data_IF_688131505409
#
_entry.id   IF_688131505409
#
_cell.length_a   1.000
_cell.length_b   1.000
_cell.length_c   1.000
_cell.angle_alpha   90.00
_cell.angle_beta   90.00
_cell.angle_gamma   90.00
#
_symmetry.space_group_name_H-M   'P 1'
#
loop_
_entity.id
_entity.type
_entity.pdbx_description
1 polymer ?
#
# COMPACT_ATOMS: atom_id res chain seq x y z
N UNK A 1 -7.73 17.85 72.22
CA UNK A 1 -8.03 18.79 70.85
C UNK A 1 -7.32 19.93 70.26
N UNK A 2 -6.29 19.42 69.21
CA UNK A 2 -5.41 20.14 68.72
C UNK A 2 -5.84 21.50 68.16
N UNK A 3 -4.45 22.66 68.60
CA UNK A 3 -4.55 23.33 68.23
C UNK A 3 -4.25 24.55 66.88
N UNK A 4 -5.19 25.23 66.54
CA UNK A 4 -5.04 25.87 65.27
C UNK A 4 -4.00 26.36 64.72
N UNK A 5 -2.82 25.99 63.99
CA UNK A 5 -1.70 26.97 63.50
C UNK A 5 -2.01 27.78 62.55
N UNK A 6 -1.81 29.23 62.93
CA UNK A 6 -2.47 30.39 61.88
C UNK A 6 -1.29 30.58 60.51
N UNK A 7 -1.45 31.29 59.95
CA UNK A 7 -0.36 31.59 58.35
C UNK A 7 0.72 32.32 58.90
N UNK A 8 1.14 32.41 60.39
CA UNK A 8 1.83 33.78 60.57
C UNK A 8 3.12 32.85 61.47
N UNK A 9 3.15 31.56 61.31
CA UNK A 9 3.98 30.83 61.86
C UNK A 9 5.48 30.42 60.94
N UNK A 10 5.04 30.36 59.38
CA UNK A 10 5.73 29.94 58.26
C UNK A 10 6.89 30.74 57.71
N UNK A 11 7.29 31.95 58.26
CA UNK A 11 8.17 32.82 57.87
C UNK A 11 9.54 32.89 58.65
N UNK A 12 9.32 31.76 59.32
CA UNK A 12 11.32 31.59 60.09
C UNK A 12 12.14 30.49 60.32
N UNK A 13 12.24 30.33 59.26
CA UNK A 13 14.06 29.42 59.22
C UNK A 13 14.54 29.86 57.88
N UNK A 14 15.15 30.58 57.29
CA UNK A 14 16.23 30.90 56.49
C UNK A 14 17.14 30.32 56.77
N UNK A 15 17.39 28.93 56.37
CA UNK A 15 19.41 28.52 56.30
C UNK A 15 19.64 27.98 54.74
N UNK A 16 20.41 28.52 54.58
CA UNK A 16 21.17 28.02 53.20
C UNK A 16 21.69 26.76 52.96
N UNK A 17 21.08 26.40 52.28
CA UNK A 17 21.44 24.70 51.36
C UNK A 17 21.87 24.99 50.05
N UNK A 18 23.18 25.49 49.68
CA UNK A 18 23.37 25.57 48.46
C UNK A 18 23.99 24.26 47.93
N UNK A 19 22.48 23.60 47.03
CA UNK A 19 22.76 22.74 45.58
C UNK A 19 22.64 23.43 44.53
N UNK A 20 24.36 23.28 44.08
CA UNK A 20 24.70 24.12 42.32
C UNK A 20 23.87 23.11 41.36
N UNK A 21 23.02 24.17 41.23
CA UNK A 21 21.99 23.56 39.97
C UNK A 21 23.10 24.03 38.41
N UNK A 22 23.60 22.24 38.78
CA UNK A 22 24.18 22.49 36.99
C UNK A 22 23.47 22.82 35.98
N UNK A 23 23.44 23.09 34.94
CA UNK A 23 22.63 22.94 33.66
C UNK A 23 22.02 21.61 33.24
N UNK A 24 21.24 21.13 33.54
CA UNK A 24 20.62 19.46 33.33
C UNK A 24 20.38 19.51 31.75
N UNK A 25 21.62 19.49 31.10
CA UNK A 25 22.01 18.85 29.98
C UNK A 25 20.60 17.98 29.60
N UNK A 26 19.74 18.16 29.08
CA UNK A 26 18.60 17.32 28.05
C UNK A 26 19.93 16.94 27.21
N UNK A 27 20.30 15.34 27.44
CA UNK A 27 20.67 14.68 26.28
C UNK A 27 18.89 14.35 25.76
N UNK A 28 19.07 14.75 24.74
CA UNK A 28 17.99 15.12 23.73
C UNK A 28 18.75 13.51 23.04
N UNK A 29 18.32 12.14 23.11
CA UNK A 29 19.05 11.41 21.85
C UNK A 29 19.06 12.32 20.66
N UNK A 30 20.02 12.75 19.58
CA UNK A 30 20.24 12.68 18.57
C UNK A 30 19.47 10.83 18.12
N UNK A 31 18.46 10.26 17.84
CA UNK A 31 18.26 9.64 17.00
C UNK A 31 19.19 9.94 15.71
N UNK A 32 20.68 9.05 15.70
CA UNK A 32 20.98 9.00 14.14
C UNK A 32 20.07 9.03 13.09
N UNK A 33 19.78 9.30 11.85
CA UNK A 33 18.99 8.98 11.36
C UNK A 33 19.75 7.82 10.78
N UNK A 34 19.15 6.54 10.97
CA UNK A 34 19.29 5.57 10.71
C UNK A 34 19.21 5.61 8.71
N UNK A 35 20.27 5.59 8.01
CA UNK A 35 20.31 5.23 6.37
C UNK A 35 19.77 4.20 6.06
N UNK A 36 18.94 3.40 6.71
CA UNK A 36 18.35 2.70 6.23
C UNK A 36 16.91 2.91 5.50
N UNK A 37 17.38 3.52 4.51
CA UNK A 37 15.96 3.69 3.62
C UNK A 37 15.39 2.12 3.11
N UNK A 38 14.48 1.80 3.87
CA UNK A 38 13.21 0.57 4.03
C UNK A 38 13.47 0.14 3.18
N UNK A 39 13.92 -0.71 1.65
CA UNK A 39 14.18 -0.81 0.71
C UNK A 39 12.43 -0.86 0.02
N UNK A 40 11.51 -1.42 0.75
CA UNK A 40 10.48 -1.14 0.72
C UNK A 40 9.40 0.57 0.30
N UNK A 41 9.04 0.03 -0.37
CA UNK A 41 8.49 1.33 -1.04
C UNK A 41 6.98 1.74 -0.77
N UNK A 42 5.90 2.36 -0.06
CA UNK A 42 5.00 2.31 0.49
C UNK A 42 4.01 3.05 -0.50
N UNK A 43 2.91 2.63 -0.96
CA UNK A 43 2.12 3.68 -2.46
C UNK A 43 0.55 3.44 -1.50
N UNK A 44 -0.31 3.55 -2.49
CA UNK A 44 -1.92 3.50 -1.94
C UNK A 44 -2.25 3.06 -3.28
N UNK A 45 -3.32 2.36 -3.39
CA UNK A 45 -4.41 1.85 -4.51
C UNK A 45 -5.68 3.05 -3.54
N UNK A 46 -5.74 4.08 -5.03
CA UNK A 46 -6.59 4.99 -5.21
C UNK A 46 -7.98 4.61 -4.62
N UNK A 47 -8.20 3.33 -4.58
CA UNK A 47 -9.81 2.94 -4.23
C UNK A 47 -10.17 2.90 -2.79
N UNK A 48 -9.06 3.53 -2.02
CA UNK A 48 -9.04 3.69 -0.81
C UNK A 48 -10.18 4.78 -0.24
N UNK A 49 -9.61 5.98 -1.68
CA UNK A 49 -10.28 6.91 -1.25
C UNK A 49 -11.83 7.29 -2.80
N UNK A 50 -11.84 5.97 -3.01
CA UNK A 50 -13.26 5.71 -4.37
C UNK A 50 -14.23 7.02 -4.30
N UNK A 51 -14.70 7.14 -2.59
CA UNK A 51 -15.99 8.33 -2.59
C UNK A 51 -15.49 9.52 -2.75
N UNK A 52 -14.24 10.06 -3.14
CA UNK A 52 -13.17 11.31 -3.03
C UNK A 52 -13.05 11.40 -4.37
N UNK A 53 -12.89 13.09 -4.97
CA UNK A 53 -12.67 13.67 -6.65
C UNK A 53 -11.09 13.27 -6.43
N UNK A 54 -10.32 13.24 -7.57
CA UNK A 54 -8.79 13.29 -7.59
C UNK A 54 -7.98 14.68 -7.35
N UNK A 55 -8.58 15.82 -6.76
CA UNK A 55 -8.56 16.86 -6.18
C UNK A 55 -8.05 16.68 -4.89
N UNK A 56 -9.27 15.81 -4.49
CA UNK A 56 -9.19 15.24 -2.87
C UNK A 56 -8.54 14.35 -2.78
N UNK A 57 -8.04 13.41 -3.15
CA UNK A 57 -7.12 12.52 -3.32
C UNK A 57 -5.86 13.10 -3.17
N UNK A 58 -5.52 14.19 -3.93
CA UNK A 58 -4.10 14.37 -4.76
C UNK A 58 -3.47 15.23 -3.03
N UNK A 59 -4.93 16.45 -2.19
CA UNK A 59 -4.71 16.45 -1.01
C UNK A 59 -4.55 15.95 0.20
N UNK A 60 -5.22 14.61 0.37
CA UNK A 60 -4.99 13.26 0.97
C UNK A 60 -3.39 12.63 1.01
N UNK A 61 -2.96 12.72 -0.17
CA UNK A 61 -1.65 12.00 -0.31
C UNK A 61 -0.82 13.19 0.22
N UNK A 62 -1.00 13.90 -0.01
CA UNK A 62 -0.30 15.35 0.32
C UNK A 62 0.07 15.37 1.97
N UNK A 63 -1.02 14.92 3.02
CA UNK A 63 -1.22 15.42 4.34
C UNK A 63 -0.73 13.58 4.66
N UNK A 64 -0.52 12.79 4.16
CA UNK A 64 -0.07 11.54 4.41
C UNK A 64 1.04 11.27 3.85
N UNK A 65 1.73 12.13 3.56
CA UNK A 65 3.24 12.23 2.67
C UNK A 65 3.88 11.07 1.99
N UNK A 66 2.85 11.07 1.12
CA UNK A 66 3.06 9.41 0.20
C UNK A 66 3.02 9.80 -1.42
N UNK A 67 4.01 9.41 -1.85
CA UNK A 67 4.33 10.32 -3.55
C UNK A 67 4.64 8.98 -4.50
N UNK A 68 3.45 7.67 -3.92
CA UNK A 68 3.19 6.93 -5.13
C UNK A 68 1.74 6.37 -4.88
N UNK A 69 0.82 5.79 -6.15
CA UNK A 69 -0.07 5.26 -6.45
C UNK A 69 -0.54 4.85 -7.26
N UNK A 70 -0.85 3.52 -6.78
CA UNK A 70 -1.63 3.00 -8.08
C UNK A 70 -2.85 3.29 -8.36
N UNK A 71 -3.20 3.70 -9.32
CA UNK A 71 -4.32 4.78 -9.62
C UNK A 71 -5.34 3.89 -10.33
N UNK A 72 -6.30 3.75 -10.16
CA UNK A 72 -8.06 2.88 -10.57
C UNK A 72 -9.01 3.90 -11.21
N UNK A 73 -9.80 3.40 -12.54
CA UNK A 73 -10.58 3.92 -13.02
C UNK A 73 -11.58 4.07 -11.92
N UNK A 74 -11.51 4.69 -11.05
CA UNK A 74 -12.69 5.18 -10.16
C UNK A 74 -12.77 6.55 -9.84
N UNK A 75 -14.39 7.09 -9.83
CA UNK A 75 -14.66 8.19 -9.88
C UNK A 75 -13.73 9.38 -11.20
N UNK A 76 -13.10 10.00 -10.75
CA UNK A 76 -11.90 10.90 -11.97
C UNK A 76 -10.67 10.53 -11.47
N UNK A 77 -10.04 9.48 -10.84
CA UNK A 77 -8.87 9.67 -10.23
C UNK A 77 -7.58 9.08 -11.87
N UNK A 78 -8.01 8.14 -12.62
CA UNK A 78 -7.18 8.05 -13.73
C UNK A 78 -8.44 7.30 -14.50
N UNK A 79 -9.24 8.21 -15.29
CA UNK A 79 -10.15 8.17 -16.86
C UNK A 79 -9.68 7.63 -17.13
N UNK A 80 -10.52 6.66 -18.06
CA UNK A 80 -9.86 5.66 -19.22
C UNK A 80 -9.66 6.57 -20.57
N UNK A 81 -11.04 7.74 -20.65
CA UNK A 81 -10.73 8.59 -21.39
C UNK A 81 -9.79 9.25 -21.92
N UNK A 82 -9.19 9.57 -23.00
CA UNK A 82 -7.80 10.23 -23.37
C UNK A 82 -7.61 11.58 -22.60
N UNK A 83 -8.52 12.12 -22.66
CA UNK A 83 -8.49 13.50 -22.54
C UNK A 83 -8.65 13.79 -21.12
N UNK A 84 -9.68 13.04 -20.20
CA UNK A 84 -9.45 13.14 -19.02
C UNK A 84 -7.89 12.55 -18.42
N UNK A 85 -7.97 11.44 -18.57
CA UNK A 85 -6.19 10.65 -18.21
C UNK A 85 -5.05 11.61 -18.30
N UNK A 86 -5.24 12.27 -19.24
CA UNK A 86 -3.91 13.45 -19.85
C UNK A 86 -4.08 14.52 -18.94
N UNK A 87 -5.19 14.46 -18.48
CA UNK A 87 -5.95 15.82 -17.10
C UNK A 87 -5.31 15.35 -16.13
N UNK A 88 -5.87 14.03 -15.61
CA UNK A 88 -5.19 13.55 -14.40
C UNK A 88 -4.11 13.01 -14.13
N UNK A 89 -3.13 12.69 -15.23
CA UNK A 89 -1.38 12.38 -15.49
C UNK A 89 -0.83 14.10 -15.34
N UNK A 90 -1.06 14.80 -15.62
CA UNK A 90 -0.62 15.99 -15.29
C UNK A 90 -1.00 17.19 -13.94
N UNK A 91 -2.09 16.73 -13.25
CA UNK A 91 -2.59 16.75 -11.99
C UNK A 91 -1.73 16.26 -10.97
N UNK A 92 -1.38 14.87 -11.04
CA UNK A 92 0.09 13.83 -10.60
C UNK A 92 1.10 14.46 -10.43
N UNK A 93 1.35 14.90 -11.86
CA UNK A 93 2.66 15.53 -12.36
C UNK A 93 3.68 16.44 -11.15
N UNK A 94 2.27 17.42 -11.51
CA UNK A 94 2.23 18.54 -10.69
C UNK A 94 2.40 18.81 -9.08
N UNK A 95 1.75 17.39 -8.65
CA UNK A 95 1.58 17.53 -7.35
C UNK A 95 3.09 16.52 -6.62
N UNK A 96 3.41 16.14 -8.01
CA UNK A 96 5.23 15.22 -7.54
C UNK A 96 4.88 13.98 -7.14
N UNK A 97 3.32 13.50 -7.55
CA UNK A 97 2.74 11.59 -6.99
C UNK A 97 3.25 11.02 -8.58
N UNK A 98 3.54 10.11 -8.54
CA UNK A 98 4.18 9.21 -8.95
C UNK A 98 3.22 7.98 -9.71
N UNK A 99 2.89 7.62 -10.37
CA UNK A 99 1.45 6.65 -10.80
C UNK A 99 2.59 4.93 -11.48
N UNK A 100 2.71 4.57 -10.36
CA UNK A 100 3.47 3.07 -10.39
C UNK A 100 2.88 2.71 -11.02
N UNK A 101 1.36 2.00 -11.11
CA UNK A 101 0.67 1.19 -11.30
C UNK A 101 -0.19 1.68 -11.45
N UNK A 102 -1.22 0.98 -12.42
CA UNK A 102 -2.79 1.04 -12.75
C UNK A 102 -3.36 -0.05 -12.66
N UNK A 103 -4.85 -0.04 -12.03
CA UNK A 103 -5.83 -0.99 -11.74
C UNK A 103 -6.78 -1.87 -10.79
N UNK A 104 -7.22 -2.42 -10.11
CA UNK A 104 -7.44 -3.76 -11.21
C UNK A 104 -8.12 -2.93 -12.35
N UNK A 105 -7.36 -3.31 -13.58
CA UNK A 105 -8.12 -3.32 -14.76
C UNK A 105 -8.73 -4.67 -15.56
N UNK A 106 -10.01 -4.55 -16.07
CA UNK A 106 -10.14 -5.86 -15.96
C UNK A 106 -10.73 -6.09 -17.80
N UNK A 107 -10.52 -7.73 -18.17
CA UNK A 107 -10.74 -7.94 -19.60
C UNK A 107 -12.21 -8.05 -19.82
N UNK A 108 -12.73 -7.59 -20.03
CA UNK A 108 -13.95 -8.59 -20.17
C UNK A 108 -14.42 -8.74 -21.92
N UNK A 109 -13.73 -8.37 -22.73
CA UNK A 109 -13.54 -9.16 -24.14
C UNK A 109 -11.96 -9.57 -24.38
N UNK A 110 -12.46 -11.07 -24.97
CA UNK A 110 -11.11 -11.23 -25.38
C UNK A 110 -10.74 -10.88 -26.67
N UNK A 111 -10.44 -9.70 -27.00
CA UNK A 111 -9.89 -9.22 -28.19
C UNK A 111 -8.64 -8.43 -28.04
N UNK A 112 -8.24 -7.87 -29.41
CA UNK A 112 -6.72 -7.83 -29.64
C UNK A 112 -7.28 -6.02 -28.88
N UNK A 113 -7.96 -5.29 -29.45
CA UNK A 113 -8.47 -4.15 -29.80
C UNK A 113 -8.78 -3.20 -28.55
N UNK A 114 -9.43 -4.26 -27.54
CA UNK A 114 -9.97 -4.15 -26.03
C UNK A 114 -8.61 -4.34 -25.02
N UNK A 115 -7.61 -5.08 -25.71
CA UNK A 115 -6.54 -5.40 -24.43
C UNK A 115 -5.48 -4.33 -24.88
N UNK A 116 -5.20 -3.84 -26.12
CA UNK A 116 -4.72 -3.05 -26.33
C UNK A 116 -4.80 -1.50 -26.25
N UNK A 117 -5.99 -1.29 -26.16
CA UNK A 117 -6.24 -0.01 -25.65
C UNK A 117 -6.20 0.09 -23.72
N UNK A 118 -6.00 -1.12 -22.77
CA UNK A 118 -5.73 -0.89 -22.07
C UNK A 118 -4.00 -0.74 -21.59
N UNK A 119 -3.08 -1.71 -22.72
CA UNK A 119 -1.91 -0.74 -22.39
C UNK A 119 -1.60 0.44 -23.16
N UNK A 120 -2.42 0.92 -23.73
CA UNK A 120 -2.09 2.64 -24.72
C UNK A 120 -2.70 3.35 -23.56
N UNK A 121 -3.61 2.56 -22.92
CA UNK A 121 -3.84 3.97 -21.58
C UNK A 121 -2.68 3.67 -20.54
N UNK A 122 -2.09 2.83 -20.24
CA UNK A 122 -0.86 2.29 -19.32
C UNK A 122 0.28 3.20 -19.68
N UNK A 123 0.53 3.44 -21.22
CA UNK A 123 1.39 3.67 -22.15
C UNK A 123 1.51 5.31 -21.82
N UNK A 124 0.47 6.04 -22.26
CA UNK A 124 0.27 7.42 -22.32
C UNK A 124 0.43 7.89 -20.62
N UNK A 125 -0.03 7.28 -19.98
CA UNK A 125 0.18 7.84 -18.47
C UNK A 125 1.36 7.58 -17.97
N UNK A 126 2.64 6.86 -18.46
CA UNK A 126 3.72 6.20 -17.89
C UNK A 126 3.66 5.53 -16.56
N UNK A 127 2.77 4.62 -17.08
CA UNK A 127 2.83 3.38 -15.84
C UNK A 127 3.09 1.87 -15.97
N UNK A 128 4.15 2.01 -15.97
CA UNK A 128 5.19 0.54 -16.34
C UNK A 128 4.36 -0.83 -15.11
N UNK A 129 3.15 -0.86 -14.80
CA UNK A 129 2.75 -1.91 -13.90
C UNK A 129 0.95 -1.69 -14.30
N UNK A 130 1.02 -2.87 -15.06
CA UNK A 130 -1.10 -3.03 -15.30
C UNK A 130 -1.43 -3.85 -14.47
N UNK A 131 -1.99 -3.89 -13.22
CA UNK A 131 -2.84 -4.32 -12.39
C UNK A 131 -3.63 -5.10 -13.32
N UNK A 132 -4.00 -6.31 -13.04
CA UNK A 132 -4.59 -6.88 -14.43
C UNK A 132 -6.27 -7.84 -13.39
N UNK A 133 -7.38 -7.40 -13.25
CA UNK A 133 -8.26 -8.01 -12.37
C UNK A 133 -8.66 -9.06 -13.27
N UNK A 134 -8.75 -10.19 -12.66
CA UNK A 134 -10.15 -11.28 -13.28
C UNK A 134 -9.84 -11.24 -15.06
N UNK A 135 -8.49 -11.91 -15.30
CA UNK A 135 -8.52 -12.15 -16.19
C UNK A 135 -8.73 -13.40 -16.97
N UNK A 136 -9.10 -14.33 -18.01
CA UNK A 136 -9.23 -15.58 -18.10
C UNK A 136 -7.83 -15.97 -18.10
N UNK A 137 -8.02 -17.41 -17.99
CA UNK A 137 -6.59 -18.22 -18.69
C UNK A 137 -6.23 -18.29 -20.14
N UNK A 138 -7.43 -18.07 -20.81
CA UNK A 138 -7.33 -17.57 -22.50
C UNK A 138 -6.63 -16.31 -22.83
N UNK A 139 -6.56 -15.12 -22.05
CA UNK A 139 -6.29 -13.95 -22.09
C UNK A 139 -4.77 -13.85 -21.59
N UNK A 140 -4.08 -14.62 -20.57
CA UNK A 140 -2.79 -14.42 -20.57
C UNK A 140 -2.00 -14.41 -21.56
N UNK A 141 -1.99 -14.95 -22.71
CA UNK A 141 -1.56 -15.26 -23.91
C UNK A 141 -1.97 -14.41 -24.57
N UNK A 142 -2.67 -13.41 -24.83
CA UNK A 142 -2.87 -11.82 -25.29
C UNK A 142 -2.23 -10.95 -24.51
N UNK A 143 -2.35 -11.03 -23.17
CA UNK A 143 -1.75 -10.37 -22.72
C UNK A 143 0.05 -10.36 -22.23
N UNK A 144 0.63 -11.38 -22.25
CA UNK A 144 2.05 -11.86 -22.97
C UNK A 144 2.41 -10.87 -23.75
N UNK A 145 1.78 -11.57 -24.95
CA UNK A 145 1.74 -10.84 -26.25
C UNK A 145 2.23 -8.84 -26.41
N UNK A 146 0.76 -8.44 -25.83
CA UNK A 146 0.62 -6.63 -25.42
C UNK A 146 1.97 -6.71 -24.50
N UNK A 147 2.04 -7.40 -23.16
CA UNK A 147 3.59 -7.19 -22.15
C UNK A 147 4.60 -6.71 -22.96
N UNK A 148 5.20 -7.65 -23.54
CA UNK A 148 6.54 -7.96 -25.01
C UNK A 148 6.20 -6.30 -25.74
N UNK A 149 5.16 -6.53 -26.26
CA UNK A 149 4.79 -5.09 -27.26
C UNK A 149 5.26 -3.78 -26.46
N UNK A 150 4.55 -3.50 -25.70
CA UNK A 150 4.82 -2.08 -24.50
C UNK A 150 5.60 -2.29 -23.99
N UNK A 151 6.63 -2.96 -23.21
CA UNK A 151 7.37 -3.60 -22.40
C UNK A 151 6.59 -2.47 -20.63
N UNK A 152 5.68 -3.41 -20.66
CA UNK A 152 5.06 -3.16 -19.37
C UNK A 152 4.67 -4.49 -18.77
N UNK A 153 4.60 -4.45 -17.19
CA UNK A 153 4.18 -6.02 -17.04
C UNK A 153 3.29 -6.24 -16.22
N UNK A 154 2.79 -6.76 -16.31
CA UNK A 154 1.09 -7.51 -15.81
C UNK A 154 1.16 -7.96 -14.61
N UNK A 155 0.91 -7.55 -13.43
CA UNK A 155 0.54 -8.00 -12.14
C UNK A 155 -1.09 -8.47 -12.24
N UNK A 156 -1.34 -9.65 -12.41
CA UNK A 156 -2.43 -10.63 -12.38
C UNK A 156 -3.17 -10.64 -10.73
N UNK A 157 -3.86 -9.74 -10.40
CA UNK A 157 -4.52 -9.23 -8.79
C UNK A 157 -5.11 -10.79 -8.24
N UNK A 158 -4.84 -10.89 -7.40
CA UNK A 158 -5.73 -12.58 -6.64
C UNK A 158 -6.85 -11.60 -6.03
N UNK A 159 -8.30 -12.28 -5.84
CA UNK A 159 -9.98 -11.62 -5.47
C UNK A 159 -10.03 -12.72 -4.89
N UNK A 160 -9.40 -13.39 -3.95
CA UNK A 160 -9.55 -14.11 -2.54
C UNK A 160 -10.45 -15.31 -3.53
N UNK A 161 -11.35 -16.03 -1.77
CA UNK A 161 -12.13 -17.40 -2.51
C UNK A 161 -13.11 -17.53 -3.27
N UNK A 162 -13.46 -16.46 -3.48
CA UNK A 162 -14.98 -15.94 -4.70
C UNK A 162 -14.42 -16.13 -5.95
N UNK A 163 -13.17 -15.49 -6.29
CA UNK A 163 -12.92 -15.95 -7.45
C UNK A 163 -12.65 -17.34 -7.66
N UNK A 164 -13.04 -17.69 -9.20
CA UNK A 164 -12.76 -19.37 -9.16
C UNK A 164 -11.53 -19.42 -10.10
N UNK A 165 -10.65 -18.19 -10.83
CA UNK A 165 -9.78 -18.35 -11.48
C UNK A 165 -8.52 -18.09 -11.03
N UNK A 166 -8.16 -17.26 -10.44
CA UNK A 166 -6.95 -16.69 -9.72
C UNK A 166 -7.49 -16.25 -7.48
N UNK A 167 -8.15 -17.00 -7.05
CA UNK A 167 -8.27 -17.08 -6.11
C UNK A 167 -7.26 -16.78 -5.18
N UNK A 168 -6.09 -17.14 -5.39
CA UNK A 168 -4.51 -17.29 -4.37
C UNK A 168 -3.62 -16.78 -5.50
N UNK A 169 -2.58 -16.12 -5.03
CA UNK A 169 -0.99 -16.10 -5.94
C UNK A 169 -0.41 -17.11 -6.35
N UNK A 170 -0.97 -18.63 -5.79
CA UNK A 170 -0.21 -19.53 -6.54
C UNK A 170 -1.09 -20.14 -7.50
N UNK A 171 -2.37 -19.95 -7.74
CA UNK A 171 -2.80 -19.96 -8.64
C UNK A 171 -2.57 -19.50 -9.75
N UNK A 172 -1.95 -18.16 -9.46
CA UNK A 172 -1.36 -16.89 -10.70
C UNK A 172 0.19 -17.41 -10.77
N UNK A 173 0.42 -17.77 -10.06
CA UNK A 173 2.04 -18.28 -10.42
C UNK A 173 2.13 -19.54 -11.54
N UNK A 174 1.51 -20.67 -11.21
CA UNK A 174 1.15 -21.58 -11.67
C UNK A 174 1.08 -21.38 -12.83
N UNK A 175 -0.18 -20.59 -13.48
CA UNK A 175 -0.85 -19.77 -14.77
C UNK A 175 0.28 -19.01 -15.38
N UNK A 176 1.23 -18.26 -14.64
CA UNK A 176 2.22 -17.31 -15.61
C UNK A 176 3.59 -17.87 -16.26
N UNK A 177 3.79 -19.42 -14.94
CA UNK A 177 5.20 -19.95 -14.86
C UNK A 177 5.63 -19.96 -16.11
N UNK A 178 5.13 -20.17 -17.17
CA UNK A 178 5.84 -20.61 -18.53
C UNK A 178 5.95 -19.40 -19.55
N UNK A 179 5.14 -18.27 -19.01
CA UNK A 179 4.87 -16.58 -19.82
C UNK A 179 6.24 -16.33 -19.54
N UNK A 180 6.04 -14.93 -19.93
CA UNK A 180 7.40 -13.73 -20.29
C UNK A 180 7.47 -13.54 -18.72
N UNK A 181 8.36 -12.94 -18.52
CA UNK A 181 9.03 -12.48 -17.39
C UNK A 181 8.24 -11.41 -16.73
N UNK A 182 7.71 -10.57 -17.83
CA UNK A 182 6.59 -9.42 -17.56
C UNK A 182 5.25 -10.06 -17.10
N UNK A 183 5.19 -11.17 -17.02
CA UNK A 183 3.78 -12.14 -16.61
C UNK A 183 4.21 -12.33 -15.05
N UNK A 184 3.12 -11.62 -13.67
CA UNK A 184 3.34 -11.51 -12.92
C UNK A 184 2.07 -11.80 -11.83
N UNK A 185 2.63 -11.63 -10.42
CA UNK A 185 1.04 -11.35 -9.53
C UNK A 185 1.34 -10.06 -8.55
N UNK A 186 -0.23 -9.52 -8.69
CA UNK A 186 0.06 -8.62 -7.42
C UNK A 186 -1.04 -8.91 -6.57
N UNK A 187 0.09 -9.51 -5.47
CA UNK A 187 -0.29 -9.80 -4.05
C UNK A 187 -0.96 -9.40 -3.16
N UNK A 188 -2.17 -9.38 -3.33
CA UNK A 188 -3.58 -8.99 -2.10
C UNK A 188 -3.27 -9.64 -0.85
N UNK A 189 -2.62 -9.32 -0.10
CA UNK A 189 -2.23 -9.86 1.33
C UNK A 189 -3.99 -10.34 1.85
N UNK A 190 -4.59 -9.80 2.01
CA UNK A 190 -6.19 -10.10 2.47
C UNK A 190 -6.57 -11.32 1.73
N UNK A 191 -6.99 -11.11 0.79
CA UNK A 191 -7.30 -11.90 0.26
C UNK A 191 -6.54 -13.74 0.13
N UNK A 192 -5.42 -13.54 0.11
CA UNK A 192 -4.52 -14.18 -0.06
C UNK A 192 -4.45 -15.22 1.53
N UNK A 193 -4.72 -14.58 2.41
CA UNK A 193 -4.65 -15.17 3.78
C UNK A 193 -6.22 -15.77 4.06
N UNK A 194 -7.52 -15.24 3.18
CA UNK A 194 -8.59 -15.85 2.87
C UNK A 194 -8.88 -17.33 2.23
N UNK A 195 -8.14 -17.23 1.77
CA UNK A 195 -7.66 -18.77 0.92
C UNK A 195 -7.38 -19.96 1.57
N UNK A 196 -7.17 -19.49 2.70
CA UNK A 196 -5.94 -20.43 3.69
C UNK A 196 -4.45 -20.81 3.04
N UNK A 197 -4.26 -19.59 2.24
CA UNK A 197 -2.90 -19.54 1.85
C UNK A 197 -1.76 -19.01 2.75
N UNK A 198 -0.65 -19.16 2.93
CA UNK A 198 0.47 -18.81 3.00
C UNK A 198 0.77 -17.65 2.84
N UNK A 199 0.53 -16.57 2.94
CA UNK A 199 0.84 -15.69 2.24
C UNK A 199 2.31 -15.03 2.53
N UNK A 200 2.92 -15.55 3.54
CA UNK A 200 5.02 -15.15 3.72
C UNK A 200 5.43 -16.22 2.78
N UNK A 201 4.69 -17.26 2.55
CA UNK A 201 5.26 -18.54 1.52
C UNK A 201 5.19 -18.13 0.19
N UNK A 202 3.79 -17.62 -0.37
CA UNK A 202 3.38 -17.26 -1.62
C UNK A 202 4.42 -15.97 -2.11
N UNK A 203 4.47 -14.76 -1.04
CA UNK A 203 5.72 -14.12 -1.34
C UNK A 203 6.90 -14.45 -1.50
N UNK A 204 7.53 -15.62 -1.04
CA UNK A 204 8.45 -16.42 -1.41
C UNK A 204 8.53 -16.89 -2.34
N UNK A 205 7.82 -17.49 -2.80
CA UNK A 205 7.57 -18.10 -4.46
C UNK A 205 7.29 -17.07 -5.10
N UNK A 206 7.04 -16.82 -4.88
CA UNK A 206 6.54 -14.59 -6.30
C UNK A 206 7.51 -14.59 -6.52
N UNK A 207 8.64 -14.11 -5.72
CA UNK A 207 10.19 -13.90 -6.29
C UNK A 207 10.20 -12.76 -7.02
N UNK A 208 10.76 -12.77 -8.37
CA UNK A 208 10.79 -11.55 -9.42
C UNK A 208 9.34 -11.68 -10.07
N UNK A 209 8.55 -12.64 -10.01
CA UNK A 209 7.49 -12.66 -10.66
C UNK A 209 6.55 -11.70 -9.33
N UNK A 210 6.58 -11.09 -8.36
CA UNK A 210 6.08 -9.83 -7.50
C UNK A 210 6.19 -8.81 -7.98
N UNK A 211 5.17 -7.92 -8.44
CA UNK A 211 4.96 -6.98 -9.23
C UNK A 211 4.45 -5.39 -8.62
N UNK A 212 3.36 -5.94 -7.84
CA UNK A 212 2.81 -4.90 -6.68
C UNK A 212 1.61 -6.04 -5.85
N UNK A 213 2.23 -5.68 -4.32
CA UNK A 213 0.97 -5.25 -3.45
C UNK A 213 -0.21 -5.00 -3.01
N UNK A 214 -0.69 -5.29 -2.91
CA UNK A 214 -2.03 -4.35 -1.96
C UNK A 214 -1.93 -5.25 -0.54
N UNK A 215 -1.73 -4.26 0.65
CA UNK A 215 -2.06 -4.39 1.82
C UNK A 215 -3.23 -3.77 2.01
N UNK A 216 -3.53 -4.69 3.27
CA UNK A 216 -4.88 -4.84 3.99
C UNK A 216 -4.61 -5.41 5.58
N UNK A 217 -5.68 -5.50 6.39
CA UNK A 217 -5.39 -5.97 7.79
C UNK A 217 -6.69 -6.62 7.96
N UNK A 218 -7.27 -7.44 8.15
CA UNK A 218 -8.25 -8.18 8.82
C UNK A 218 -8.56 -8.64 9.87
N UNK A 219 -9.55 -8.88 10.89
CA UNK A 219 -9.83 -9.15 12.35
C UNK A 219 -10.25 -10.79 12.19
N UNK A 220 -10.66 -11.30 10.52
CA UNK A 220 -11.25 -12.89 10.76
C UNK A 220 -10.54 -13.03 9.32
N UNK A 221 -9.96 -13.92 9.40
CA UNK A 221 -9.31 -14.88 7.58
C UNK A 221 -10.44 -15.08 7.25
N UNK A 222 -11.42 -15.34 7.26
CA UNK A 222 -12.50 -15.97 6.59
C UNK A 222 -13.81 -15.20 6.55
N UNK A 223 -13.78 -14.11 7.10
CA UNK A 223 -14.63 -12.99 7.00
C UNK A 223 -14.07 -11.91 6.15
N UNK A 224 -15.12 -11.81 4.68
CA UNK A 224 -14.92 -10.62 4.24
C UNK A 224 -15.08 -9.02 4.72
N UNK A 225 -16.00 -9.04 5.32
CA UNK A 225 -16.48 -7.50 5.67
C UNK A 225 -15.84 -6.91 6.77
N UNK A 226 -14.42 -8.07 7.50
CA UNK A 226 -13.24 -7.93 8.80
C UNK A 226 -12.46 -6.83 8.46
N UNK A 227 -12.00 -6.32 7.69
CA UNK A 227 -11.28 -5.48 7.12
C UNK A 227 -11.35 -4.05 8.06
N UNK A 228 -9.90 -3.75 8.55
CA UNK A 228 -9.42 -2.95 9.93
C UNK A 228 -8.39 -2.36 9.18
N UNK A 229 -7.93 -1.39 10.07
CA UNK A 229 -6.41 -0.42 9.84
C UNK A 229 -5.36 -1.66 10.29
N UNK A 230 -4.40 -1.56 8.99
CA UNK A 230 -3.05 -2.43 9.21
C UNK A 230 -2.43 -2.20 11.33
N UNK A 231 -2.26 -3.50 11.80
CA UNK A 231 -1.90 -3.23 12.95
C UNK A 231 -3.58 -3.74 14.02
N UNK A 232 -4.09 -3.21 13.46
CA UNK A 232 -5.25 -4.02 14.70
C UNK A 232 -5.85 -4.94 14.33
N UNK A 233 -5.28 -5.51 12.74
CA UNK A 233 -6.09 -6.94 12.92
C UNK A 233 -4.66 -8.51 13.11
N UNK A 234 -5.24 -9.62 12.30
CA UNK A 234 -4.40 -10.59 12.44
C UNK A 234 -3.19 -11.07 11.38
N UNK A 235 -3.36 -10.35 10.64
CA UNK A 235 -2.33 -10.60 9.37
C UNK A 235 -0.90 -10.35 9.99
N UNK A 236 -0.28 -11.11 9.74
CA UNK A 236 1.30 -11.58 9.62
C UNK A 236 2.44 -10.44 9.27
N UNK A 237 1.94 -9.23 9.14
CA UNK A 237 2.27 -7.63 8.41
C UNK A 237 4.00 -7.98 9.13
N UNK A 238 4.84 -8.27 9.90
CA UNK A 238 6.42 -8.14 10.00
C UNK A 238 6.68 -8.96 9.45
N UNK A 239 6.02 -10.31 9.50
CA UNK A 239 6.95 -11.33 8.21
C UNK A 239 6.32 -11.28 7.14
N UNK A 240 5.55 -10.81 6.75
CA UNK A 240 5.02 -10.43 5.13
C UNK A 240 6.40 -9.32 5.20
N UNK A 241 6.68 -8.24 5.42
CA UNK A 241 7.53 -7.03 5.23
C UNK A 241 9.22 -8.11 5.15
N UNK A 242 9.22 -8.64 5.88
CA UNK A 242 10.22 -10.07 6.11
C UNK A 242 10.71 -10.44 4.63
N UNK A 243 9.74 -11.24 4.29
CA UNK A 243 9.81 -12.19 3.13
C UNK A 243 10.02 -11.14 1.98
N UNK A 244 9.17 -9.50 1.52
CA UNK A 244 9.62 -8.33 0.72
C UNK A 244 10.95 -8.25 0.51
N UNK A 245 11.45 -8.12 1.94
CA UNK A 245 13.02 -7.95 1.79
C UNK A 245 14.06 -9.08 1.53
N UNK A 246 13.42 -9.94 1.83
CA UNK A 246 14.45 -11.52 1.60
C UNK A 246 14.67 -11.33 0.55
N UNK A 247 13.12 -11.65 -0.50
CA UNK A 247 13.39 -11.51 -2.17
C UNK A 247 13.79 -10.33 -3.00
N UNK A 248 14.32 -9.43 -1.83
CA UNK A 248 14.75 -7.96 -2.99
C UNK A 248 13.45 -7.26 -3.61
N UNK A 249 12.64 -7.22 -3.02
CA UNK A 249 11.63 -6.67 -3.68
C UNK A 249 11.96 -5.29 -3.73
N UNK A 250 11.68 -4.89 -5.35
CA UNK A 250 11.48 -3.65 -5.56
C UNK A 250 10.30 -2.89 -6.13
N UNK A 251 9.36 -3.40 -6.11
CA UNK A 251 8.20 -2.70 -6.20
C UNK A 251 7.44 -1.98 -5.34
N UNK A 252 6.15 -1.80 -5.15
CA UNK A 252 5.20 -1.17 -4.21
C UNK A 252 4.26 -1.94 -3.34
N UNK A 253 4.22 -1.48 -1.91
CA UNK A 253 3.18 -1.97 -1.17
C UNK A 253 2.47 -1.06 -1.36
N UNK A 254 1.27 -0.86 -1.71
CA UNK A 254 0.08 -0.38 -1.43
C UNK A 254 -1.05 -0.44 -0.49
N UNK A 255 -1.08 0.74 0.69
CA UNK A 255 -2.42 0.01 1.24
C UNK A 255 -3.76 0.17 -0.09
N UNK A 256 -4.49 -0.36 0.41
CA UNK A 256 -6.05 -0.76 0.10
C UNK A 256 -6.94 -0.86 1.06
N UNK A 257 -7.92 0.52 1.71
CA UNK A 257 -8.30 0.23 2.73
C UNK A 257 -9.62 0.59 2.16
N UNK A 258 -10.69 -0.58 2.29
CA UNK A 258 -11.68 -0.54 1.69
C UNK A 258 -13.03 -0.19 2.45
N UNK A 259 -12.97 -0.46 3.91
CA UNK A 259 -13.99 -0.03 5.12
C UNK A 259 -13.85 1.46 5.22
N UNK A 260 -14.96 1.62 5.80
CA UNK A 260 -15.38 3.50 5.64
C UNK A 260 -14.83 4.37 4.90
N UNK A 261 -15.72 3.82 3.67
CA UNK A 261 -15.74 5.00 2.19
C UNK A 261 -15.92 6.28 2.25
N UNK A 262 -16.65 6.37 3.27
CA UNK A 262 -16.78 7.81 3.37
C UNK A 262 -16.03 9.04 4.10
N UNK A 263 -15.25 8.10 5.02
CA UNK A 263 -14.54 8.75 6.12
C UNK A 263 -12.91 7.54 6.08
N UNK A 264 -12.47 7.43 5.45
CA UNK A 264 -11.26 6.59 5.25
C UNK A 264 -10.04 7.05 6.11
N UNK A 265 -9.80 8.48 6.05
CA UNK A 265 -8.29 8.74 6.61
C UNK A 265 -8.06 8.45 7.94
N UNK A 266 -8.82 8.40 9.22
CA UNK A 266 -8.86 7.89 10.32
C UNK A 266 -8.04 6.69 9.94
N UNK A 267 -8.81 5.91 9.43
CA UNK A 267 -8.03 4.29 9.09
C UNK A 267 -6.40 4.12 8.23
N UNK A 268 -6.69 4.90 7.45
CA UNK A 268 -5.14 5.24 6.54
C UNK A 268 -4.22 5.79 6.94
N UNK A 269 -4.19 7.01 8.02
CA UNK A 269 -3.53 7.46 8.67
C UNK A 269 -2.86 6.48 10.03
N UNK A 270 -3.93 5.38 10.58
CA UNK A 270 -3.36 4.25 11.61
C UNK A 270 -2.46 3.36 11.02
N UNK A 271 -2.77 2.86 9.89
CA UNK A 271 -2.46 1.91 9.01
C UNK A 271 -0.93 2.06 8.33
N UNK A 272 -0.71 3.61 7.41
CA UNK A 272 0.24 3.93 7.35
C UNK A 272 1.10 4.48 9.02
N UNK A 273 0.92 4.77 9.90
CA UNK A 273 1.95 5.03 10.63
C UNK A 273 2.32 3.71 11.37
N UNK A 274 1.53 2.52 11.40
CA UNK A 274 2.05 1.42 11.54
C UNK A 274 3.11 1.14 10.77
N UNK A 275 2.41 0.57 9.49
CA UNK A 275 3.81 0.35 8.57
C UNK A 275 4.77 1.36 7.97
N UNK A 276 4.91 2.32 8.40
CA UNK A 276 6.21 3.03 8.48
C UNK A 276 6.99 2.33 9.68
N UNK A 277 6.51 3.00 11.11
CA UNK A 277 7.02 2.33 12.32
C UNK A 277 7.71 0.86 12.11
N UNK A 278 6.76 -0.16 11.83
CA UNK A 278 7.05 -1.13 11.25
C UNK A 278 8.79 -1.42 10.41
N UNK A 279 8.80 -1.10 9.45
CA UNK A 279 9.77 -0.51 8.36
C UNK A 279 11.11 -0.35 9.06
N UNK A 280 10.99 1.03 9.95
CA UNK A 280 11.80 1.98 10.66
C UNK A 280 12.22 1.00 11.68
N UNK A 281 11.94 0.14 12.20
CA UNK A 281 12.20 -0.92 13.37
C UNK A 281 12.60 -2.20 12.46
N UNK A 282 13.08 -2.53 11.21
CA UNK A 282 13.58 -3.24 11.12
C UNK A 282 14.93 -2.78 10.16
N UNK A 283 14.96 -1.41 9.96
CA UNK A 283 16.13 -0.64 9.55
C UNK A 283 17.29 -0.90 9.95
#
# INVERSE_FOLDING_TARGET
>A
MPRRLSRRDLLRNAAVGAVAFGPASRLMGQTKPTNHSSAIKLGIASYTFRNFSRAQLIGYLKQLNIKSLNAKDAKDHLPSDPQQEAAAVADYRAAGIELHAAGAIYFPKNDDADIRAKFDYCKRAGIPVLVAGDPTVEELTRLEHFAKEYDIRVAIHNHGPEDKIFPSPLEVLKAVKDLDPRMGCCIDVGHTVRTGTDVVQAIRLAGTRLFNVHMKDLTSVIDKESQVAVGDGILPIRAIFEALLAIKYTGFVDLEYEVHADDPMPGVIASLAYMRGMLDGMA
#
